data_IF_444391016332
#
_entry.id   IF_444391016332
#
_cell.length_a   1.000
_cell.length_b   1.000
_cell.length_c   1.000
_cell.angle_alpha   90.00
_cell.angle_beta   90.00
_cell.angle_gamma   90.00
#
_symmetry.space_group_name_H-M   'P 1'
#
loop_
_entity.id
_entity.type
_entity.pdbx_description
1 polymer ?
#
# COMPACT_ATOMS: atom_id res chain seq x y z
N UNK A 1 5.72 -25.89 -46.90
CA UNK A 1 4.22 -24.69 -46.01
C UNK A 1 4.26 -24.33 -44.68
N UNK A 2 5.39 -24.55 -44.19
CA UNK A 2 4.84 -24.17 -42.36
C UNK A 2 5.55 -23.36 -41.81
N UNK A 3 6.70 -22.56 -42.92
CA UNK A 3 7.29 -21.01 -42.15
C UNK A 3 6.67 -19.69 -41.91
N UNK A 4 5.43 -19.99 -42.71
CA UNK A 4 4.89 -18.21 -42.55
C UNK A 4 3.76 -19.04 -41.15
N UNK A 5 3.17 -20.18 -41.05
CA UNK A 5 2.43 -20.33 -40.09
C UNK A 5 3.16 -19.93 -38.91
N UNK A 6 4.31 -20.57 -38.68
CA UNK A 6 5.28 -20.60 -37.63
C UNK A 6 5.29 -18.81 -36.91
N UNK A 7 5.83 -17.70 -37.98
CA UNK A 7 6.15 -16.53 -38.31
C UNK A 7 5.11 -16.03 -37.58
N UNK A 8 3.73 -16.36 -38.00
CA UNK A 8 2.42 -15.74 -37.67
C UNK A 8 2.08 -16.10 -36.46
N UNK A 9 2.35 -17.05 -35.44
CA UNK A 9 2.00 -17.74 -34.32
C UNK A 9 3.17 -17.10 -33.56
N UNK A 10 4.30 -16.37 -33.76
CA UNK A 10 5.75 -16.21 -32.92
C UNK A 10 5.04 -14.58 -32.97
N UNK A 11 4.77 -14.08 -34.06
CA UNK A 11 4.40 -12.63 -33.60
C UNK A 11 3.29 -12.53 -33.07
N UNK A 12 2.20 -13.66 -33.07
CA UNK A 12 1.11 -13.19 -31.98
C UNK A 12 1.44 -13.31 -30.81
N UNK A 13 2.10 -14.37 -30.35
CA UNK A 13 2.66 -14.72 -29.24
C UNK A 13 3.23 -13.62 -28.81
N UNK A 14 4.01 -12.96 -28.95
CA UNK A 14 5.34 -11.66 -28.98
C UNK A 14 4.24 -10.33 -28.35
N UNK A 15 3.38 -10.40 -29.44
CA UNK A 15 2.07 -9.23 -28.96
C UNK A 15 1.31 -9.18 -27.83
N UNK A 16 1.00 -10.52 -27.27
CA UNK A 16 0.14 -10.91 -26.32
C UNK A 16 1.05 -10.71 -25.30
N UNK A 17 2.23 -11.42 -24.71
CA UNK A 17 3.36 -11.02 -24.12
C UNK A 17 4.00 -9.23 -23.54
N UNK A 18 3.74 -8.73 -24.90
CA UNK A 18 3.85 -7.45 -24.69
C UNK A 18 2.41 -6.85 -24.13
N UNK A 19 1.64 -6.92 -24.39
CA UNK A 19 0.01 -6.20 -23.47
C UNK A 19 -0.10 -6.40 -22.47
N UNK A 20 0.19 -8.05 -21.66
CA UNK A 20 0.66 -8.48 -20.58
C UNK A 20 1.28 -8.21 -19.71
N UNK A 21 2.32 -7.50 -20.37
CA UNK A 21 3.51 -6.28 -19.45
C UNK A 21 2.82 -5.26 -18.89
N UNK A 22 2.39 -4.37 -20.05
CA UNK A 22 1.84 -2.97 -19.46
C UNK A 22 0.96 -3.14 -18.65
N UNK A 23 0.08 -4.13 -18.82
CA UNK A 23 -1.00 -4.01 -18.03
C UNK A 23 -0.85 -4.58 -16.73
N UNK A 24 0.14 -5.34 -16.36
CA UNK A 24 1.38 -5.59 -15.01
C UNK A 24 1.90 -4.39 -14.54
N UNK A 25 2.35 -3.37 -15.66
CA UNK A 25 3.30 -2.45 -15.02
C UNK A 25 2.14 -1.05 -14.27
N UNK A 26 0.77 -1.06 -15.38
CA UNK A 26 -0.30 -0.11 -14.77
C UNK A 26 -0.66 -0.79 -13.48
N UNK A 27 -1.16 -1.91 -13.50
CA UNK A 27 -1.49 -2.47 -11.91
C UNK A 27 -0.66 -2.01 -10.79
N UNK A 28 1.02 -2.84 -11.22
CA UNK A 28 1.72 -1.85 -10.21
C UNK A 28 2.16 -0.37 -10.06
N UNK A 29 1.69 0.12 -10.93
CA UNK A 29 1.56 1.85 -10.85
C UNK A 29 0.55 2.09 -9.77
N UNK A 30 -0.75 1.78 -10.18
CA UNK A 30 -2.01 1.87 -9.69
C UNK A 30 -1.82 1.54 -8.25
N UNK A 31 -1.13 0.20 -7.86
CA UNK A 31 -1.04 -0.07 -6.78
C UNK A 31 0.15 0.48 -5.54
N UNK A 32 1.01 1.57 -6.55
CA UNK A 32 1.89 2.11 -5.35
C UNK A 32 1.05 3.44 -5.25
N UNK A 33 0.46 3.83 -6.47
CA UNK A 33 -0.80 5.40 -5.72
C UNK A 33 -1.50 4.75 -4.60
N UNK A 34 -1.84 3.73 -4.68
CA UNK A 34 -2.80 3.10 -3.19
C UNK A 34 -2.33 3.22 -1.87
N UNK A 35 -1.46 3.02 -2.14
CA UNK A 35 -0.11 2.72 -0.69
C UNK A 35 -0.43 4.63 -0.47
N UNK A 36 0.66 4.70 -1.20
CA UNK A 36 0.87 6.21 -0.94
C UNK A 36 -0.66 6.89 -0.56
N UNK A 37 -1.51 7.22 -1.28
CA UNK A 37 -3.02 7.35 -0.53
C UNK A 37 -3.22 6.98 0.57
N UNK A 38 -3.25 5.66 0.71
CA UNK A 38 -3.35 5.52 2.02
C UNK A 38 -2.49 5.97 3.35
N UNK A 39 -1.05 6.40 2.97
CA UNK A 39 -0.22 6.88 4.06
C UNK A 39 -0.32 8.19 4.26
N UNK A 40 -1.17 8.99 3.52
CA UNK A 40 -1.40 10.42 3.49
C UNK A 40 -2.83 10.57 4.65
N UNK A 41 -3.84 9.39 4.09
CA UNK A 41 -5.04 9.59 4.75
C UNK A 41 -4.80 9.34 6.27
N UNK A 42 -4.05 8.63 6.52
CA UNK A 42 -3.77 8.16 8.13
C UNK A 42 -3.67 9.44 8.84
N UNK A 43 -1.99 10.14 8.15
CA UNK A 43 -1.72 11.38 9.07
C UNK A 43 -2.80 12.17 8.78
N UNK A 44 -3.61 12.46 7.89
CA UNK A 44 -4.65 13.68 8.10
C UNK A 44 -5.56 13.26 8.72
N UNK A 45 -6.33 11.89 9.25
CA UNK A 45 -7.05 11.27 9.81
C UNK A 45 -6.52 11.47 11.16
N UNK A 46 -5.70 11.08 11.79
CA UNK A 46 -4.93 11.46 13.06
C UNK A 46 -5.21 13.25 13.74
N UNK A 47 -4.73 13.94 12.79
CA UNK A 47 -5.00 15.21 13.27
C UNK A 47 -6.48 15.63 13.16
N UNK A 48 -7.39 15.42 12.22
CA UNK A 48 -8.69 15.74 12.27
C UNK A 48 -9.52 15.14 13.08
N UNK A 49 -8.82 14.35 13.49
CA UNK A 49 -9.78 13.32 14.91
C UNK A 49 -9.73 13.78 16.35
N UNK A 50 -8.30 14.66 15.81
CA UNK A 50 -7.67 15.40 17.66
C UNK A 50 -8.08 16.64 17.48
N UNK A 51 -8.23 17.57 16.58
CA UNK A 51 -8.87 18.81 15.92
C UNK A 51 -9.91 19.44 17.23
N UNK A 52 -9.90 20.55 17.48
CA UNK A 52 -11.00 21.20 18.65
C UNK A 52 -12.20 21.36 17.78
N UNK A 53 -13.01 21.08 17.24
CA UNK A 53 -14.01 22.09 16.80
C UNK A 53 -15.78 22.59 17.43
N UNK A 54 -15.59 24.08 17.50
CA UNK A 54 -16.58 24.27 17.77
C UNK A 54 -17.99 24.44 17.25
N UNK A 55 -19.06 23.55 18.41
CA UNK A 55 -20.60 23.97 18.27
C UNK A 55 -21.05 24.38 18.99
N UNK A 56 -21.57 25.67 17.69
CA UNK A 56 -23.25 26.47 18.27
C UNK A 56 -24.28 25.21 18.89
N UNK A 57 -24.71 25.61 19.67
CA UNK A 57 -26.09 25.18 20.40
C UNK A 57 -26.74 25.80 20.11
N UNK A 58 -28.14 25.50 19.93
CA UNK A 58 -29.58 25.89 19.98
C UNK A 58 -29.95 27.54 20.87
N UNK A 59 -29.12 27.64 21.99
CA UNK A 59 -29.22 28.55 22.18
C UNK A 59 -28.32 29.44 22.17
N UNK A 60 -27.35 29.70 21.32
CA UNK A 60 -25.97 30.50 20.89
C UNK A 60 -25.05 30.22 21.53
N UNK A 61 -24.94 29.30 23.09
CA UNK A 61 -23.28 29.23 23.31
C UNK A 61 -22.36 28.65 22.06
N UNK A 62 -21.07 29.01 21.97
CA UNK A 62 -20.17 28.14 21.57
C UNK A 62 -19.36 27.01 22.01
N UNK A 63 -19.53 25.32 22.05
CA UNK A 63 -19.06 24.90 23.28
C UNK A 63 -17.68 24.20 22.13
N UNK A 64 -16.14 24.00 22.54
CA UNK A 64 -15.50 23.33 21.93
C UNK A 64 -15.48 21.74 22.53
N UNK A 65 -15.72 21.44 21.00
CA UNK A 65 -15.98 19.48 21.46
C UNK A 65 -14.62 18.67 20.59
N UNK A 66 -13.98 17.52 20.93
CA UNK A 66 -13.08 17.32 20.75
C UNK A 66 -13.30 15.83 20.59
N UNK A 67 -13.49 14.98 19.59
CA UNK A 67 -13.67 13.35 19.24
C UNK A 67 -12.55 12.71 19.90
N UNK A 68 -11.26 12.77 19.94
CA UNK A 68 -10.38 12.72 20.58
C UNK A 68 -9.52 13.30 21.73
N UNK A 69 -8.81 12.85 22.68
CA UNK A 69 -8.41 13.93 23.36
C UNK A 69 -6.88 12.83 23.62
N UNK A 70 -6.30 12.48 22.49
CA UNK A 70 -5.01 11.94 22.93
C UNK A 70 -3.71 13.07 22.85
N UNK A 71 -2.98 12.55 24.06
CA UNK A 71 -1.44 12.97 23.87
C UNK A 71 -0.99 13.32 22.43
N UNK A 72 0.22 14.46 22.55
CA UNK A 72 1.11 14.20 21.32
C UNK A 72 2.03 13.08 21.49
N UNK A 73 2.50 12.41 22.45
CA UNK A 73 3.14 11.20 22.75
C UNK A 73 2.20 10.05 21.96
N UNK A 74 1.01 10.09 22.21
CA UNK A 74 0.02 9.01 21.94
C UNK A 74 0.20 9.24 20.03
N UNK A 75 0.12 10.10 19.51
CA UNK A 75 -0.46 10.98 18.20
C UNK A 75 0.94 10.31 17.17
N UNK A 76 2.33 10.45 18.28
CA UNK A 76 3.51 10.49 17.44
C UNK A 76 3.53 8.67 17.65
N UNK A 77 3.14 7.98 18.31
CA UNK A 77 2.99 6.56 18.88
C UNK A 77 2.42 5.91 17.80
N UNK A 78 1.01 6.06 17.43
CA UNK A 78 0.34 5.45 16.33
C UNK A 78 0.92 5.98 14.87
N UNK A 79 1.79 6.97 14.80
CA UNK A 79 2.86 6.79 13.61
C UNK A 79 3.73 6.29 13.51
N UNK A 80 4.80 6.41 14.30
CA UNK A 80 5.49 5.50 14.40
C UNK A 80 5.52 3.79 14.57
N UNK A 81 4.03 3.37 14.92
CA UNK A 81 4.09 2.25 14.98
C UNK A 81 3.49 1.47 13.50
N UNK A 82 3.32 2.17 12.57
CA UNK A 82 3.72 1.71 11.41
C UNK A 82 4.88 1.67 10.98
N UNK A 83 5.75 2.44 11.06
CA UNK A 83 7.00 2.32 10.54
C UNK A 83 7.70 1.19 11.15
N UNK A 84 7.96 1.20 12.70
CA UNK A 84 8.19 -0.37 12.90
C UNK A 84 7.65 -1.75 12.51
N UNK A 85 6.61 -1.72 11.80
CA UNK A 85 5.95 -2.89 10.75
C UNK A 85 6.60 -2.86 9.82
N UNK A 86 6.92 -1.96 8.87
CA UNK A 86 7.60 -1.80 7.75
C UNK A 86 8.84 -2.21 7.68
N UNK A 87 10.21 -1.78 8.75
CA UNK A 87 11.48 -1.98 9.19
C UNK A 87 11.37 -3.53 9.11
N UNK A 88 10.96 -3.82 9.87
CA UNK A 88 10.66 -5.53 10.12
C UNK A 88 10.81 -6.39 8.96
N UNK A 89 9.80 -5.86 8.04
CA UNK A 89 9.35 -6.77 6.68
C UNK A 89 10.33 -6.30 5.30
N UNK A 90 11.08 -5.36 5.75
CA UNK A 90 11.67 -5.26 4.32
C UNK A 90 12.52 -6.17 3.89
N UNK A 91 13.24 -6.82 5.22
CA UNK A 91 14.50 -7.63 4.45
C UNK A 91 13.86 -9.18 4.20
N UNK A 92 12.90 -9.52 4.95
CA UNK A 92 11.81 -10.34 4.62
C UNK A 92 10.98 -10.61 3.00
N UNK A 93 10.61 -8.89 2.76
CA UNK A 93 9.82 -8.61 1.63
C UNK A 93 10.85 -9.18 0.24
N UNK A 94 11.93 -9.28 0.08
CA UNK A 94 12.82 -9.81 -1.08
C UNK A 94 13.21 -11.33 -1.07
N UNK A 95 13.22 -11.71 0.42
CA UNK A 95 13.61 -13.12 -0.15
C UNK A 95 11.74 -14.34 -0.40
N UNK A 96 10.84 -13.43 0.27
CA UNK A 96 9.36 -13.89 -0.03
C UNK A 96 9.37 -13.71 -1.63
N UNK A 97 9.53 -12.11 -2.04
CA UNK A 97 9.50 -12.17 -3.82
C UNK A 97 10.29 -12.92 -4.70
N UNK A 98 11.50 -13.19 -4.39
CA UNK A 98 12.46 -14.47 -5.30
C UNK A 98 12.05 -15.25 -4.83
N UNK A 99 11.14 -16.07 -3.93
CA UNK A 99 11.07 -17.36 -3.65
C UNK A 99 9.44 -18.06 -4.51
N UNK A 100 8.17 -16.70 -4.33
CA UNK A 100 6.36 -17.07 -4.49
C UNK A 100 6.54 -15.98 -5.64
N UNK A 101 7.28 -15.56 -6.20
CA UNK A 101 7.16 -14.58 -7.45
C UNK A 101 6.61 -13.20 -7.13
N UNK A 102 7.18 -12.16 -7.30
CA UNK A 102 6.81 -10.45 -6.78
C UNK A 102 5.98 -10.57 -7.15
N UNK A 103 5.00 -10.55 -8.69
CA UNK A 103 3.84 -10.38 -9.04
C UNK A 103 2.75 -10.75 -7.62
N UNK A 104 2.37 -12.39 -6.93
CA UNK A 104 1.27 -12.88 -6.16
C UNK A 104 2.01 -11.72 -5.22
N UNK A 105 3.26 -11.60 -4.27
CA UNK A 105 3.43 -11.24 -3.17
C UNK A 105 3.03 -9.62 -3.18
N UNK A 106 3.51 -9.12 -4.18
CA UNK A 106 2.67 -7.81 -4.09
C UNK A 106 1.48 -7.29 -4.22
N UNK A 107 0.65 -8.24 -5.35
CA UNK A 107 -0.95 -7.85 -4.90
C UNK A 107 -1.50 -8.32 -3.95
N UNK A 108 -0.98 -9.21 -3.04
CA UNK A 108 -1.65 -9.83 -2.11
C UNK A 108 -0.94 -8.57 -0.75
N UNK A 109 -0.24 -8.65 -1.03
CA UNK A 109 0.26 -7.38 0.10
C UNK A 109 -0.35 -5.85 0.05
N UNK A 110 -0.97 -5.37 -1.09
CA UNK A 110 -1.48 -4.53 -1.88
C UNK A 110 -2.74 -4.59 -1.26
N UNK A 111 -3.91 -6.47 -1.79
CA UNK A 111 -4.89 -6.17 -1.31
C UNK A 111 -5.26 -6.07 0.43
N UNK A 112 -4.29 -6.79 0.95
CA UNK A 112 -3.95 -6.98 2.42
C UNK A 112 -4.28 -5.70 3.27
N UNK A 113 -3.33 -4.91 3.06
CA UNK A 113 -2.87 -3.51 3.17
C UNK A 113 -4.17 -2.97 3.32
N UNK A 114 -4.57 -2.45 1.73
CA UNK A 114 -6.00 -1.93 1.83
C UNK A 114 -7.12 -2.75 2.58
N UNK A 115 -7.01 -3.91 2.47
CA UNK A 115 -8.39 -4.12 3.77
C UNK A 115 -8.33 -3.98 5.07
N UNK A 116 -6.87 -3.72 5.67
CA UNK A 116 -6.70 -3.20 7.09
C UNK A 116 -7.10 -1.63 7.12
N UNK A 117 -6.50 -1.17 6.21
CA UNK A 117 -7.08 0.58 6.00
C UNK A 117 -8.61 0.96 6.44
N UNK A 118 -9.12 0.23 5.32
CA UNK A 118 -10.90 -0.01 5.49
C UNK A 118 -11.23 -0.24 7.06
N UNK A 119 -10.58 -1.42 7.58
CA UNK A 119 -11.20 -1.85 8.89
C UNK A 119 -10.89 -0.77 10.13
N UNK A 120 -9.63 -0.27 9.64
CA UNK A 120 -9.08 1.02 10.70
C UNK A 120 -10.30 2.10 10.86
N UNK A 121 -10.63 2.39 10.06
CA UNK A 121 -12.35 3.59 10.46
C UNK A 121 -12.84 3.03 11.40
N UNK A 122 -13.73 1.97 11.38
CA UNK A 122 -14.40 1.43 12.67
C UNK A 122 -13.97 1.34 13.88
N UNK A 123 -12.62 0.91 13.61
CA UNK A 123 -11.75 0.54 15.09
C UNK A 123 -10.90 1.85 15.53
N UNK A 124 -10.77 2.48 15.09
CA UNK A 124 -10.46 3.96 15.77
C UNK A 124 -11.18 4.76 16.96
N UNK A 125 -12.81 4.08 16.97
CA UNK A 125 -14.10 4.28 17.80
C UNK A 125 -13.66 3.26 19.17
N UNK A 126 -13.06 2.60 19.12
CA UNK A 126 -12.97 0.79 19.73
C UNK A 126 -11.90 1.20 20.58
N UNK A 127 -10.87 1.53 20.32
CA UNK A 127 -9.45 1.20 21.04
C UNK A 127 -8.32 1.13 20.61
N UNK A 128 -7.28 2.54 21.14
CA UNK A 128 -6.31 2.85 20.33
C UNK A 128 -5.56 1.88 20.73
N UNK A 129 -5.21 0.72 21.08
CA UNK A 129 -4.43 -0.01 21.40
C UNK A 129 -4.57 -1.10 20.09
N UNK A 130 -6.09 -1.38 19.78
CA UNK A 130 -6.22 -2.05 18.60
C UNK A 130 -5.70 -1.14 17.04
N UNK A 131 -5.97 -0.04 17.09
CA UNK A 131 -5.17 0.84 16.21
C UNK A 131 -4.36 0.62 16.10
N UNK A 132 -3.32 0.72 17.21
CA UNK A 132 -1.58 0.36 16.91
C UNK A 132 -1.65 -0.66 16.74
N UNK A 133 -1.62 -2.07 16.99
CA UNK A 133 -1.38 -3.28 16.47
C UNK A 133 -1.89 -3.18 14.88
N UNK A 134 -3.38 -2.89 14.53
CA UNK A 134 -3.71 -2.94 12.91
C UNK A 134 -2.12 -1.78 12.41
N UNK A 135 -1.81 -1.07 13.14
CA UNK A 135 -0.86 -0.39 12.20
C UNK A 135 0.89 -1.01 12.08
N UNK A 136 0.80 -1.90 12.61
CA UNK A 136 2.04 -2.60 12.69
C UNK A 136 1.42 -3.63 11.58
N UNK A 137 0.64 -4.26 11.57
CA UNK A 137 0.07 -5.03 10.08
C UNK A 137 0.35 -4.70 8.97
N UNK A 138 -0.43 -2.95 8.94
CA UNK A 138 -0.65 -2.30 7.69
C UNK A 138 1.07 -1.77 7.33
N UNK A 139 1.75 -1.83 8.13
CA UNK A 139 3.00 -1.19 7.92
C UNK A 139 3.90 -2.64 7.59
N UNK A 140 4.03 -3.47 7.97
CA UNK A 140 4.58 -5.13 7.81
C UNK A 140 3.98 -5.60 6.44
N UNK A 141 3.14 -5.62 6.20
CA UNK A 141 2.61 -5.96 4.89
C UNK A 141 2.58 -4.74 4.03
N UNK A 142 2.48 -3.67 3.96
CA UNK A 142 3.31 -2.84 2.97
C UNK A 142 5.01 -2.82 2.96
N UNK A 143 5.28 -3.01 3.95
CA UNK A 143 7.41 -3.19 3.88
C UNK A 143 7.40 -4.28 2.58
N UNK A 144 7.10 -5.11 2.47
CA UNK A 144 7.18 -5.80 1.36
C UNK A 144 7.04 -6.15 -0.09
N UNK A 145 6.37 -4.46 -0.50
CA UNK A 145 5.79 -4.28 -1.48
C UNK A 145 6.90 -3.36 -2.32
N UNK A 146 8.17 -2.66 -1.66
CA UNK A 146 8.83 -1.90 -2.66
C UNK A 146 10.34 -3.13 -3.13
N UNK A 147 10.26 -4.08 -2.25
CA UNK A 147 11.10 -5.52 -2.79
C UNK A 147 10.86 -6.02 -3.49
N UNK A 148 9.53 -6.26 -3.67
CA UNK A 148 8.59 -7.44 -4.50
C UNK A 148 8.87 -6.68 -5.82
N UNK A 149 8.35 -5.51 -6.00
CA UNK A 149 8.55 -4.51 -7.29
C UNK A 149 9.77 -4.32 -7.66
N UNK A 150 11.07 -4.42 -7.20
CA UNK A 150 12.00 -4.54 -7.45
C UNK A 150 12.48 -6.08 -8.45
N UNK A 151 12.15 -6.79 -7.30
CA UNK A 151 11.77 -8.43 -7.93
C UNK A 151 11.12 -8.31 -8.85
N UNK A 152 9.97 -8.13 -9.20
CA UNK A 152 8.60 -8.32 -10.34
C UNK A 152 9.74 -7.76 -11.64
N UNK A 153 10.70 -6.51 -11.57
CA UNK A 153 10.90 -5.65 -12.50
C UNK A 153 11.78 -6.38 -13.39
N UNK A 154 13.05 -7.22 -12.47
CA UNK A 154 14.22 -7.72 -12.47
C UNK A 154 13.99 -9.16 -13.43
N UNK A 155 12.59 -9.93 -12.91
CA UNK A 155 12.05 -10.72 -13.91
C UNK A 155 11.53 -10.34 -15.00
N UNK A 156 10.77 -9.64 -14.90
CA UNK A 156 9.72 -9.18 -15.88
C UNK A 156 10.01 -8.01 -17.41
N UNK A 157 11.48 -7.23 -16.92
CA UNK A 157 12.15 -6.02 -18.03
C UNK A 157 13.22 -6.81 -18.74
N UNK A 158 12.98 -6.94 -20.08
CA UNK A 158 14.14 -7.00 -20.78
C UNK A 158 15.40 -6.00 -20.74
N UNK A 159 16.69 -6.28 -21.39
CA UNK A 159 17.83 -5.84 -20.29
C UNK A 159 17.78 -4.47 -20.89
N UNK A 160 17.46 -3.80 -22.16
CA UNK A 160 17.23 -2.73 -22.65
C UNK A 160 15.96 -0.94 -22.12
N UNK A 161 14.93 -2.18 -21.52
CA UNK A 161 13.76 -1.22 -20.83
C UNK A 161 14.05 -1.47 -19.17
N UNK A 162 15.06 -1.69 -18.70
CA UNK A 162 14.94 -1.73 -17.17
C UNK A 162 14.99 -0.53 -16.58
N UNK A 163 15.74 -0.04 -16.73
CA UNK A 163 15.98 1.30 -16.70
C UNK A 163 14.96 2.67 -16.84
N UNK A 164 13.93 2.26 -17.65
CA UNK A 164 12.67 2.86 -17.99
C UNK A 164 11.58 2.58 -16.95
N UNK A 165 11.80 1.08 -16.42
CA UNK A 165 10.56 0.94 -15.89
C UNK A 165 10.68 0.70 -13.98
N UNK A 166 11.89 0.20 -14.02
CA UNK A 166 12.45 0.21 -12.46
C UNK A 166 12.53 1.61 -11.82
#
# INVERSE_FOLDING_TARGET
MDTTAKHQNLNSQWKFWKKRRYLLTFLAFLGCLNMFISRVNLSVGIVAMNSPYNVTLGNGTVVEKQDFNWDSKMRGLVLSSFFYGYMSTQLVGGWLGARFGGKIVYGVGVAVTSFLTLITHPLVNISVYLLLLLRVLEGAFEGFAYPCMHALWAQWSPPHERSLLA
#
